data_IF_042017322674
#
_entry.id   IF_042017322674
#
_cell.length_a   1.000
_cell.length_b   1.000
_cell.length_c   1.000
_cell.angle_alpha   90.00
_cell.angle_beta   90.00
_cell.angle_gamma   90.00
#
_symmetry.space_group_name_H-M   'P 1'
#
loop_
_entity.id
_entity.type
_entity.pdbx_description
1 polymer ?
#
# COMPACT_ATOMS: atom_id res chain seq x y z
N UNK A 1 11.45 -25.50 12.75
CA UNK A 1 10.11 -25.48 11.75
C UNK A 1 10.63 -25.67 10.58
N UNK A 2 11.53 -25.55 10.10
CA UNK A 2 11.31 -25.97 8.86
C UNK A 2 11.55 -27.37 8.61
N UNK A 3 12.10 -28.32 9.34
CA UNK A 3 12.15 -29.97 9.02
C UNK A 3 11.40 -30.66 8.35
N UNK A 4 9.60 -30.20 8.14
CA UNK A 4 8.59 -30.81 7.67
C UNK A 4 9.00 -29.79 5.81
N UNK A 5 9.20 -29.28 5.71
CA UNK A 5 9.74 -28.34 4.82
C UNK A 5 10.75 -28.83 3.45
N UNK A 6 11.79 -29.44 4.62
CA UNK A 6 13.16 -30.19 4.13
C UNK A 6 12.68 -31.45 3.82
N UNK A 7 11.80 -32.16 4.54
CA UNK A 7 11.59 -33.18 4.42
C UNK A 7 10.75 -33.78 3.18
N UNK A 8 9.56 -32.64 3.03
CA UNK A 8 9.13 -32.63 1.60
C UNK A 8 9.69 -32.67 0.66
N UNK A 9 10.87 -31.13 0.42
CA UNK A 9 11.56 -30.93 -0.38
C UNK A 9 12.82 -32.61 -1.18
N UNK A 10 12.68 -33.02 0.24
CA UNK A 10 14.14 -33.92 -0.03
C UNK A 10 12.99 -35.30 -0.83
N UNK A 11 11.69 -35.32 -0.39
CA UNK A 11 11.00 -36.80 -0.43
C UNK A 11 10.21 -35.91 -2.27
N UNK A 12 10.42 -34.78 -3.08
CA UNK A 12 9.35 -34.51 -3.77
C UNK A 12 8.10 -34.86 -3.54
N UNK A 13 7.32 -34.26 -2.64
CA UNK A 13 6.23 -34.82 -1.82
C UNK A 13 5.83 -33.02 -1.98
N UNK A 14 4.13 -33.40 -2.85
CA UNK A 14 3.48 -32.31 -3.04
C UNK A 14 2.86 -31.57 -1.30
N UNK A 15 3.07 -30.54 -1.15
CA UNK A 15 2.93 -29.92 0.10
C UNK A 15 1.06 -29.05 -0.05
N UNK A 16 0.39 -29.71 1.25
CA UNK A 16 -0.79 -29.59 1.32
C UNK A 16 -1.26 -28.25 0.78
N UNK A 17 -2.59 -27.82 1.23
CA UNK A 17 -2.60 -26.68 0.03
C UNK A 17 -3.14 -25.51 1.63
N UNK A 18 -2.41 -24.60 1.37
CA UNK A 18 -2.06 -23.51 2.54
C UNK A 18 -1.14 -24.02 3.75
N UNK A 19 -0.45 -24.94 3.68
CA UNK A 19 0.36 -25.17 4.67
C UNK A 19 1.51 -24.02 4.67
N UNK A 20 1.86 -23.20 3.07
CA UNK A 20 2.60 -21.74 3.25
C UNK A 20 2.33 -21.69 4.02
N UNK A 21 0.68 -20.89 4.02
CA UNK A 21 0.18 -19.48 4.83
C UNK A 21 -0.14 -20.41 6.54
N UNK A 22 -0.13 -21.15 6.73
CA UNK A 22 -0.02 -21.39 8.20
C UNK A 22 1.19 -21.46 8.84
N UNK A 23 2.39 -22.14 7.43
CA UNK A 23 3.82 -22.18 8.33
C UNK A 23 4.28 -20.63 8.74
N UNK A 24 3.86 -19.57 7.79
CA UNK A 24 3.86 -18.13 7.87
C UNK A 24 3.51 -17.66 8.98
N UNK A 25 2.44 -17.86 9.10
CA UNK A 25 1.77 -17.05 9.97
C UNK A 25 2.25 -17.82 11.62
N UNK A 26 2.64 -19.37 11.58
CA UNK A 26 3.11 -19.71 12.86
C UNK A 26 4.30 -19.17 13.05
N UNK A 27 5.59 -18.80 12.17
CA UNK A 27 6.48 -18.23 12.12
C UNK A 27 6.57 -16.52 12.50
N UNK A 28 5.39 -15.80 12.27
CA UNK A 28 5.08 -14.78 13.05
C UNK A 28 5.02 -14.39 14.58
N UNK A 29 4.26 -15.60 15.22
CA UNK A 29 4.16 -15.99 16.28
C UNK A 29 4.83 -16.22 17.31
N UNK A 30 5.98 -17.01 17.07
CA UNK A 30 7.40 -17.63 17.61
C UNK A 30 8.52 -17.24 17.12
N UNK A 31 8.60 -16.34 16.27
CA UNK A 31 9.96 -16.19 15.97
C UNK A 31 10.32 -14.52 16.09
N UNK A 32 11.61 -14.24 16.68
CA UNK A 32 12.03 -12.55 16.76
C UNK A 32 11.70 -11.68 15.53
N UNK A 33 11.40 -10.52 15.28
CA UNK A 33 11.31 -9.60 14.09
C UNK A 33 12.80 -10.30 12.98
N UNK A 34 14.30 -10.10 13.60
CA UNK A 34 15.41 -10.33 12.70
C UNK A 34 15.32 -11.75 12.02
N UNK A 35 14.69 -12.83 12.88
CA UNK A 35 14.72 -14.54 12.40
C UNK A 35 13.63 -14.52 11.52
N UNK A 36 12.70 -14.09 11.48
CA UNK A 36 11.67 -14.13 10.55
C UNK A 36 11.74 -13.45 9.40
N UNK A 37 12.83 -12.14 9.21
CA UNK A 37 12.84 -11.31 7.97
C UNK A 37 13.37 -12.04 7.43
N UNK A 38 14.90 -12.40 8.11
CA UNK A 38 15.86 -13.48 7.11
C UNK A 38 15.22 -15.02 6.95
N UNK A 39 14.11 -15.65 7.31
CA UNK A 39 13.63 -17.10 6.74
C UNK A 39 12.88 -16.12 6.01
N UNK A 40 12.02 -14.96 5.53
CA UNK A 40 11.24 -14.43 4.70
C UNK A 40 12.25 -14.07 3.53
N UNK A 41 13.35 -13.64 3.96
CA UNK A 41 14.95 -13.10 2.75
C UNK A 41 15.19 -14.29 2.04
N UNK A 42 15.27 -15.50 2.70
CA UNK A 42 15.52 -16.93 2.00
C UNK A 42 14.94 -17.56 1.61
N UNK A 43 13.38 -17.35 1.35
CA UNK A 43 12.18 -18.11 0.59
C UNK A 43 12.25 -19.56 1.72
N UNK A 44 12.19 -19.30 3.15
CA UNK A 44 11.64 -20.61 3.45
C UNK A 44 10.52 -20.18 4.45
N UNK A 45 10.30 -18.79 4.26
CA UNK A 45 8.50 -18.24 4.83
C UNK A 45 8.36 -17.52 3.42
N UNK A 46 7.20 -18.56 2.76
CA UNK A 46 6.46 -17.95 1.65
C UNK A 46 5.69 -17.26 2.22
N UNK A 47 5.71 -15.66 1.95
CA UNK A 47 4.36 -14.51 1.86
C UNK A 47 3.40 -14.84 0.75
N UNK A 48 2.72 -15.44 1.01
CA UNK A 48 1.37 -15.33 0.26
C UNK A 48 0.41 -14.46 0.35
N UNK A 49 -0.26 -14.12 -0.54
CA UNK A 49 -1.20 -12.79 -0.30
C UNK A 49 -2.21 -13.27 0.55
N UNK A 50 -2.66 -14.26 0.96
CA UNK A 50 -3.59 -15.14 1.66
C UNK A 50 -3.36 -15.13 2.90
N UNK A 51 -1.81 -15.13 3.09
CA UNK A 51 -1.23 -15.30 4.60
C UNK A 51 -1.27 -13.78 4.85
N UNK A 52 -0.80 -12.72 4.30
CA UNK A 52 -0.37 -11.42 4.96
C UNK A 52 -1.54 -10.62 4.33
N UNK A 53 -2.85 -11.03 3.76
CA UNK A 53 -3.91 -10.44 4.59
C UNK A 53 -4.64 -10.81 5.50
N UNK A 54 -4.17 -12.25 5.73
CA UNK A 54 -4.65 -12.59 7.08
C UNK A 54 -3.90 -11.73 8.35
N UNK A 55 -2.70 -11.74 8.21
CA UNK A 55 -1.88 -11.33 9.14
C UNK A 55 -1.94 -9.97 9.89
N UNK A 56 -2.14 -9.00 8.19
CA UNK A 56 -2.66 -7.59 8.45
C UNK A 56 -3.98 -7.50 9.30
N UNK A 57 -4.94 -8.59 9.62
CA UNK A 57 -6.01 -8.14 9.84
C UNK A 57 -5.57 -8.93 11.70
N UNK A 58 -4.66 -10.12 11.57
CA UNK A 58 -5.10 -10.52 12.88
C UNK A 58 -3.96 -9.99 13.64
N UNK A 59 -3.17 -9.05 13.34
CA UNK A 59 -2.20 -8.26 14.14
C UNK A 59 -2.73 -6.57 14.53
N UNK A 60 -2.38 -6.44 15.56
CA UNK A 60 -2.95 -5.03 16.27
C UNK A 60 -1.86 -4.00 15.65
N UNK A 61 -2.44 -2.65 15.84
CA UNK A 61 -0.89 -1.63 15.37
C UNK A 61 -0.49 -0.90 16.54
N UNK A 62 -0.14 -1.99 17.40
CA UNK A 62 1.02 -1.72 18.24
C UNK A 62 2.29 -1.10 17.73
N UNK A 63 2.98 -0.24 18.04
CA UNK A 63 4.51 0.13 17.49
C UNK A 63 5.29 -0.85 17.05
N UNK A 64 5.24 -1.80 18.12
CA UNK A 64 6.20 -3.50 17.32
C UNK A 64 5.72 -4.09 16.40
N UNK A 65 3.97 -4.03 16.17
CA UNK A 65 3.56 -5.06 15.29
C UNK A 65 3.43 -4.10 13.77
N UNK A 66 3.50 -2.70 14.12
CA UNK A 66 3.46 -1.91 12.94
C UNK A 66 4.80 -2.41 12.45
N UNK A 67 5.78 -1.88 13.16
CA UNK A 67 7.39 -2.26 12.18
C UNK A 67 7.83 -3.64 11.66
N UNK A 68 6.47 -4.50 11.78
CA UNK A 68 6.79 -5.86 11.47
C UNK A 68 5.51 -5.66 10.35
N UNK A 69 4.33 -5.25 10.10
CA UNK A 69 3.80 -5.13 9.02
C UNK A 69 4.53 -4.05 7.65
N UNK A 70 5.28 -3.18 8.28
CA UNK A 70 5.65 -2.78 7.29
C UNK A 70 7.48 -3.36 6.78
N UNK A 71 7.58 -4.44 7.36
CA UNK A 71 8.78 -4.81 7.35
C UNK A 71 8.67 -5.86 6.35
N UNK A 72 7.15 -6.60 6.25
CA UNK A 72 6.69 -7.51 5.60
C UNK A 72 6.34 -6.75 4.41
N UNK A 73 5.89 -5.82 4.31
CA UNK A 73 4.67 -4.81 2.77
C UNK A 73 6.19 -4.80 2.18
N UNK A 74 7.38 -4.50 2.67
CA UNK A 74 8.36 -3.46 1.87
C UNK A 74 9.01 -4.67 1.16
N UNK A 75 9.10 -6.19 1.40
CA UNK A 75 9.26 -7.42 0.74
C UNK A 75 8.77 -7.69 -0.31
N UNK A 76 7.37 -7.77 -0.10
CA UNK A 76 6.45 -7.65 -0.95
C UNK A 76 6.35 -7.71 -2.41
N UNK A 77 5.67 -8.68 -3.66
CA UNK A 77 5.97 -8.01 -4.65
C UNK A 77 4.64 -6.62 -5.02
N UNK A 78 5.38 -5.52 -5.65
CA UNK A 78 4.09 -4.39 -6.16
C UNK A 78 2.94 -4.55 -6.02
N UNK A 79 2.49 -5.57 -6.87
CA UNK A 79 1.13 -5.93 -6.93
C UNK A 79 0.36 -6.38 -5.97
N UNK A 80 1.20 -6.89 -5.14
CA UNK A 80 0.48 -7.76 -3.73
C UNK A 80 0.82 -6.67 -2.63
N UNK A 81 1.84 -6.14 -2.51
CA UNK A 81 1.71 -4.82 -1.38
C UNK A 81 0.70 -4.02 -1.99
N UNK A 82 0.12 -3.26 -2.97
CA UNK A 82 -0.75 -2.62 -2.93
C UNK A 82 -1.79 -2.87 -2.52
N UNK A 83 -2.10 -4.05 -3.00
CA UNK A 83 -3.47 -4.39 -2.72
C UNK A 83 -3.92 -4.58 -1.10
N UNK A 84 -2.37 -4.90 -0.35
CA UNK A 84 -2.43 -4.70 0.79
C UNK A 84 -2.00 -3.54 1.70
N UNK A 85 -1.63 -2.57 1.15
CA UNK A 85 -1.32 -1.43 1.66
C UNK A 85 -2.96 -0.74 1.36
N UNK A 86 -4.25 -1.31 0.63
CA UNK A 86 -5.62 -0.99 0.42
C UNK A 86 -6.54 -1.50 1.92
N UNK A 87 -5.80 -2.57 2.09
CA UNK A 87 -6.39 -3.48 3.07
C UNK A 87 -6.32 -3.04 4.51
N UNK A 88 -5.12 -2.71 5.06
CA UNK A 88 -4.32 -1.88 5.90
C UNK A 88 -5.06 -0.09 6.40
N UNK A 89 -5.71 0.25 7.30
CA UNK A 89 -5.90 2.03 6.99
C UNK A 89 -4.90 2.45 8.10
N UNK A 90 -3.77 2.56 7.54
CA UNK A 90 -2.55 3.13 8.12
C UNK A 90 -2.43 4.30 7.08
N UNK A 91 -1.71 5.91 8.08
CA UNK A 91 -1.28 6.86 7.49
C UNK A 91 0.07 6.91 6.45
N UNK A 92 0.73 5.49 6.47
CA UNK A 92 1.62 5.15 5.25
C UNK A 92 1.09 4.38 4.40
N UNK A 93 0.19 3.47 4.14
CA UNK A 93 -0.74 3.48 3.48
C UNK A 93 -1.37 4.18 2.67
N UNK A 94 -2.27 4.66 3.25
CA UNK A 94 -2.90 6.07 2.23
C UNK A 94 -1.57 7.23 1.66
N UNK A 95 -0.53 7.59 2.21
CA UNK A 95 0.40 8.04 1.13
C UNK A 95 1.13 7.40 0.05
N UNK A 96 1.33 5.62 0.26
CA UNK A 96 1.88 5.25 -0.53
C UNK A 96 0.80 4.93 -2.22
N UNK A 97 -0.37 4.96 -1.37
CA UNK A 97 -1.85 4.65 -2.37
C UNK A 97 -1.93 6.01 -3.20
N UNK A 98 -1.69 7.20 -2.22
CA UNK A 98 -1.93 8.48 -3.09
C UNK A 98 -0.78 9.25 -4.29
N UNK A 99 0.48 8.26 -3.48
CA UNK A 99 1.53 8.47 -4.47
C UNK A 99 1.78 7.76 -5.94
N UNK A 100 1.01 6.45 -5.83
CA UNK A 100 1.10 5.73 -6.80
C UNK A 100 -0.23 5.92 -7.92
N UNK A 101 -1.39 6.91 -7.07
CA UNK A 101 -2.30 7.69 -8.15
C UNK A 101 -2.11 8.83 -9.21
N UNK A 102 -1.04 9.36 -8.05
CA UNK A 102 -0.46 10.60 -8.98
C UNK A 102 0.19 10.35 -9.89
N UNK A 103 0.95 9.16 -10.19
CA UNK A 103 1.96 9.01 -11.04
C UNK A 103 1.63 8.55 -12.37
N UNK A 104 0.31 7.64 -11.70
CA UNK A 104 -0.47 7.15 -12.90
C UNK A 104 -1.33 8.32 -13.45
N UNK A 105 -1.47 9.25 -13.09
CA UNK A 105 -2.42 10.62 -13.63
C UNK A 105 -0.80 11.32 -13.88
N UNK A 106 -0.34 11.78 -13.56
CA UNK A 106 0.76 12.45 -14.48
C UNK A 106 1.72 11.80 -15.40
N UNK A 107 2.08 10.58 -15.64
CA UNK A 107 2.60 9.69 -16.23
C UNK A 107 1.60 10.01 -17.99
N UNK A 108 0.48 10.17 -17.75
CA UNK A 108 -0.52 10.18 -18.71
C UNK A 108 -0.40 12.19 -19.26
N UNK A 109 0.30 12.53 -18.42
CA UNK A 109 -0.70 13.84 -18.78
C UNK A 109 0.28 14.40 -20.01
N UNK A 110 0.31 14.82 -20.56
CA UNK A 110 0.64 16.12 -21.78
C UNK A 110 1.01 17.25 -21.81
N UNK A 111 1.77 17.85 -21.12
CA UNK A 111 1.89 19.10 -21.48
C UNK A 111 0.71 20.16 -22.43
N UNK A 112 -0.12 20.43 -22.24
CA UNK A 112 -1.04 21.23 -22.23
C UNK A 112 -0.68 22.45 -22.24
N UNK A 113 -0.48 23.85 -23.03
CA UNK A 113 -0.30 24.84 -21.96
C UNK A 113 -1.88 25.07 -21.08
N UNK A 114 -1.75 25.44 -19.98
CA UNK A 114 -2.89 25.67 -19.53
C UNK A 114 -3.88 27.07 -19.53
N UNK A 115 -4.51 27.07 -19.79
CA UNK A 115 -4.96 28.90 -19.90
C UNK A 115 -6.35 28.52 -19.31
N UNK A 116 -6.08 28.95 -17.64
CA UNK A 116 -7.09 28.90 -16.88
C UNK A 116 -6.53 30.21 -16.33
N UNK A 117 -7.75 31.23 -16.89
CA UNK A 117 -7.86 32.23 -15.69
C UNK A 117 -8.57 31.66 -14.79
N UNK A 118 -7.62 31.24 -13.52
CA UNK A 118 -8.20 31.06 -12.51
C UNK A 118 -9.13 32.12 -12.07
N UNK A 119 -10.87 31.35 -11.82
CA UNK A 119 -12.10 32.00 -11.70
C UNK A 119 -11.77 32.02 -9.89
N UNK A 120 -11.58 33.45 -9.69
CA UNK A 120 -11.35 33.84 -8.38
C UNK A 120 -12.28 33.60 -7.20
N UNK A 121 -14.14 32.90 -7.12
CA UNK A 121 -14.72 33.01 -6.37
C UNK A 121 -14.80 32.38 -5.39
N UNK A 122 -14.33 31.44 -5.26
CA UNK A 122 -15.02 30.29 -3.78
C UNK A 122 -13.80 30.12 -3.19
N UNK A 123 -12.44 29.97 -2.96
CA UNK A 123 -11.62 29.61 -2.18
C UNK A 123 -11.16 29.71 -0.61
N UNK A 124 -11.58 29.41 0.30
CA UNK A 124 -10.88 29.47 1.96
C UNK A 124 -9.28 29.22 1.36
N UNK A 125 -8.89 30.34 1.71
CA UNK A 125 -7.35 30.63 1.76
C UNK A 125 -7.16 29.33 3.15
N UNK A 126 -6.91 28.22 2.45
CA UNK A 126 -5.81 27.04 3.57
C UNK A 126 -5.20 26.22 2.51
N UNK A 127 -4.07 26.53 2.26
CA UNK A 127 -2.61 26.16 1.43
C UNK A 127 -2.76 25.99 0.02
N UNK A 128 -2.24 27.27 -0.38
CA UNK A 128 -2.53 27.20 -1.91
C UNK A 128 -1.44 26.74 -2.75
N UNK A 129 -1.13 26.09 -2.33
CA UNK A 129 0.01 25.13 -3.06
C UNK A 129 -0.79 23.47 -3.19
N UNK A 130 -1.48 23.35 -2.36
CA UNK A 130 -2.02 21.97 -2.28
C UNK A 130 -3.25 21.91 -3.07
N UNK A 131 -4.07 23.16 -2.74
CA UNK A 131 -5.08 23.17 -3.40
C UNK A 131 -5.04 23.10 -5.05
N UNK A 132 -4.17 24.31 -5.33
CA UNK A 132 -3.49 24.19 -6.86
C UNK A 132 -3.40 22.95 -7.49
N UNK A 133 -2.66 21.89 -6.70
CA UNK A 133 -2.28 20.74 -7.46
C UNK A 133 -3.45 19.83 -7.38
N UNK A 134 -4.32 19.76 -6.18
CA UNK A 134 -5.79 18.95 -6.42
C UNK A 134 -6.89 19.31 -7.69
N UNK A 135 -6.84 20.67 -7.87
CA UNK A 135 -7.64 21.20 -8.98
C UNK A 135 -6.77 20.62 -10.27
N UNK A 136 -5.35 20.77 -10.94
CA UNK A 136 -4.77 19.81 -11.28
C UNK A 136 -5.22 18.35 -11.48
N UNK A 137 -5.46 17.68 -10.41
CA UNK A 137 -5.69 16.06 -10.47
C UNK A 137 -7.08 16.32 -10.64
N UNK A 138 -8.22 17.12 -10.12
CA UNK A 138 -9.13 16.59 -10.63
C UNK A 138 -9.76 16.92 -12.32
N UNK A 139 -9.03 18.30 -12.62
CA UNK A 139 -8.96 18.32 -14.13
C UNK A 139 -8.53 17.07 -14.63
N UNK A 140 -7.35 16.45 -14.68
CA UNK A 140 -6.72 15.38 -15.32
C UNK A 140 -7.80 14.09 -15.03
N UNK A 141 -8.72 13.74 -13.49
CA UNK A 141 -9.47 12.75 -13.49
C UNK A 141 -10.99 12.64 -14.54
N UNK A 142 -11.01 14.10 -14.40
CA UNK A 142 -12.54 14.11 -15.76
C UNK A 142 -11.92 13.76 -16.87
N UNK A 143 -10.75 14.38 -17.22
CA UNK A 143 -10.57 14.48 -18.52
C UNK A 143 -10.22 12.71 -19.02
N UNK A 144 -9.96 11.97 -18.09
CA UNK A 144 -9.39 10.27 -17.94
C UNK A 144 -10.19 9.08 -17.71
N UNK A 145 -11.16 9.91 -17.33
CA UNK A 145 -12.59 8.98 -16.98
C UNK A 145 -12.99 7.89 -17.43
N UNK A 146 -12.88 7.95 -19.03
CA UNK A 146 -13.17 6.64 -19.29
C UNK A 146 -11.59 5.60 -19.65
N UNK A 147 -10.92 6.19 -19.73
CA UNK A 147 -9.68 5.09 -19.27
C UNK A 147 -9.62 4.18 -17.95
N UNK A 148 -10.10 4.71 -17.10
CA UNK A 148 -9.72 4.31 -15.70
C UNK A 148 -11.38 3.29 -15.19
N UNK A 149 -12.11 3.17 -16.11
CA UNK A 149 -12.97 1.95 -15.45
C UNK A 149 -13.13 0.71 -15.39
N UNK A 150 -11.53 0.56 -15.90
CA UNK A 150 -11.65 -1.01 -16.29
C UNK A 150 -10.50 -1.60 -15.23
N UNK A 151 -10.19 -0.72 -13.87
CA UNK A 151 -9.38 -1.28 -12.86
C UNK A 151 -10.30 -1.05 -11.78
N UNK A 152 -11.02 -2.12 -11.62
CA UNK A 152 -11.95 -2.23 -10.21
C UNK A 152 -12.03 -1.24 -9.15
N UNK A 153 -12.93 0.14 -9.34
CA UNK A 153 -13.18 0.90 -7.73
C UNK A 153 -12.60 1.18 -7.01
N UNK A 154 -11.54 1.97 -6.97
CA UNK A 154 -10.86 2.73 -6.39
C UNK A 154 -11.29 3.36 -6.12
N UNK A 155 -11.71 3.85 -4.83
CA UNK A 155 -12.40 5.41 -4.25
C UNK A 155 -11.35 5.92 -4.14
N UNK A 156 -10.17 6.37 -5.17
CA UNK A 156 -9.16 6.90 -4.98
C UNK A 156 -8.64 8.32 -5.98
N UNK A 157 -9.40 9.73 -5.19
CA UNK A 157 -9.68 10.78 -5.88
C UNK A 157 -8.33 11.91 -5.13
N UNK A 158 -8.82 13.11 -6.09
CA UNK A 158 -8.16 14.37 -5.61
C UNK A 158 -8.01 13.87 -4.58
N UNK A 159 -9.53 14.29 -3.49
CA UNK A 159 -10.05 14.74 -2.07
C UNK A 159 -9.47 13.49 -1.32
N UNK A 160 -9.16 12.44 -1.64
CA UNK A 160 -8.04 11.56 -0.95
C UNK A 160 -6.36 11.66 -0.89
N UNK A 161 -6.13 12.14 -1.83
CA UNK A 161 -4.71 12.81 -2.12
C UNK A 161 -4.69 14.08 -1.12
N UNK A 162 -5.62 14.18 -1.07
CA UNK A 162 -5.38 15.73 -0.16
C UNK A 162 -5.67 15.66 1.35
N UNK A 163 -6.79 14.59 1.71
CA UNK A 163 -6.56 14.25 3.15
C UNK A 163 -4.97 13.63 3.70
N UNK A 164 -4.30 12.63 2.36
CA UNK A 164 -3.74 11.77 2.42
C UNK A 164 -2.16 12.70 2.93
N UNK A 165 -2.31 13.77 1.71
CA UNK A 165 -1.02 14.88 2.08
C UNK A 165 -1.23 15.68 3.49
N UNK A 166 -2.36 16.36 4.06
CA UNK A 166 -2.51 17.07 5.04
C UNK A 166 -2.33 15.97 6.39
N UNK A 167 -2.76 14.62 6.31
CA UNK A 167 -2.53 13.52 7.53
C UNK A 167 -0.92 13.69 7.46
N UNK A 168 -0.20 13.08 6.43
CA UNK A 168 1.01 12.77 6.78
C UNK A 168 1.62 14.57 7.07
N UNK A 169 1.63 15.57 6.63
CA UNK A 169 2.17 16.83 7.40
C UNK A 169 1.96 16.72 8.81
N UNK A 170 0.53 16.58 9.32
CA UNK A 170 0.38 16.74 10.91
C UNK A 170 0.98 15.93 11.40
N UNK A 171 1.13 14.30 11.16
CA UNK A 171 2.28 13.37 11.64
C UNK A 171 3.68 14.23 11.96
N UNK A 172 4.32 14.78 10.79
CA UNK A 172 5.47 15.35 10.44
C UNK A 172 5.67 16.58 11.57
N UNK A 173 4.78 17.03 11.99
CA UNK A 173 4.73 18.22 12.77
C UNK A 173 3.89 18.01 13.97
N UNK A 174 3.99 16.63 14.33
CA UNK A 174 3.61 16.07 15.55
C UNK A 174 2.16 16.71 16.04
N UNK A 175 1.13 17.34 15.18
CA UNK A 175 0.11 17.48 15.61
C UNK A 175 -0.70 17.02 15.38
#
# INVERSE_FOLDING_TARGET
>A
MTRILEATNSLFLPLPPGFHTLHTILGVRCLPLHSLLHYIDNGVLLLTETAVTRLMKDLDDTEKNEKLKFSIIVRLPPRIGQKICRLWDHPVSSNIISRGHVTRLLQNYKKQPWNSTIDKSSFSIEFLPLNYFIEILTDLESSNKDLYACEGHDNVDAEFVEEAALKHTMMLLGL
#
